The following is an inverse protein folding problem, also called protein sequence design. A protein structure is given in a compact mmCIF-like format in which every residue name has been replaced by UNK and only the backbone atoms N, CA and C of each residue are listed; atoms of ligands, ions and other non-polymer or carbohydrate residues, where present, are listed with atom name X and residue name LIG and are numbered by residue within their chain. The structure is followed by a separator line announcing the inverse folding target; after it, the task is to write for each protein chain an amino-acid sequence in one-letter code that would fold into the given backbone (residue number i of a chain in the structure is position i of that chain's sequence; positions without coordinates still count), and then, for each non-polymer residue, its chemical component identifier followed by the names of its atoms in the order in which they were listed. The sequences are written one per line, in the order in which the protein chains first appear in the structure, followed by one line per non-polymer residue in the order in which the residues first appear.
data_IF_232361895006
#
_entry.id   IF_232361895006
#
_cell.length_a   1.000
_cell.length_b   1.000
_cell.length_c   1.000
_cell.angle_alpha   90.00
_cell.angle_beta   90.00
_cell.angle_gamma   90.00
#
_symmetry.space_group_name_H-M   'P 1'
#
loop_
_entity.id
_entity.type
_entity.pdbx_description
1 polymer ?
#
# COMPACT_ATOMS: atom_id res chain seq x y z
N UNK A 1 -13.72 -0.80 23.80
CA UNK A 1 -13.01 -2.04 23.13
C UNK A 1 -11.65 -1.63 23.34
N UNK A 2 -10.54 -2.42 24.02
CA UNK A 2 -9.38 -2.38 24.09
C UNK A 2 -8.65 -2.70 22.49
N UNK A 3 -7.90 -1.93 21.69
CA UNK A 3 -7.59 -2.06 20.48
C UNK A 3 -6.30 -3.12 20.67
N UNK A 4 -6.65 -4.51 20.98
CA UNK A 4 -5.86 -5.32 21.32
C UNK A 4 -5.31 -5.74 19.82
N UNK A 5 -4.50 -4.77 18.91
CA UNK A 5 -3.06 -5.52 18.01
C UNK A 5 -4.02 -6.45 17.20
N UNK A 6 -4.51 -6.21 16.26
CA UNK A 6 -4.28 -6.89 14.72
C UNK A 6 -3.25 -7.15 13.88
N UNK A 7 -2.30 -8.14 14.68
CA UNK A 7 -1.32 -8.59 14.16
C UNK A 7 -1.60 -8.74 12.53
N UNK A 8 -1.17 -8.08 11.35
CA UNK A 8 -1.51 -7.97 10.29
C UNK A 8 -0.63 -8.74 9.93
N UNK A 9 -1.19 -10.38 8.84
CA UNK A 9 0.18 -11.46 8.57
C UNK A 9 0.36 -10.58 7.21
N UNK A 10 2.01 -11.08 7.60
CA UNK A 10 2.57 -10.10 5.97
C UNK A 10 2.89 -10.95 4.73
N UNK A 11 2.34 -12.57 5.44
CA UNK A 11 2.60 -13.79 4.46
C UNK A 11 2.26 -13.30 2.75
N UNK A 12 1.12 -12.47 3.02
CA UNK A 12 0.05 -11.76 1.44
C UNK A 12 0.72 -11.10 0.95
N UNK A 13 2.02 -10.07 1.53
CA UNK A 13 2.89 -9.30 0.91
C UNK A 13 3.98 -9.61 0.07
N UNK A 14 3.88 -11.05 -0.04
CA UNK A 14 5.13 -11.73 -0.73
C UNK A 14 4.81 -11.54 -2.53
N UNK A 15 5.56 -11.48 -3.09
CA UNK A 15 5.76 -11.51 -4.71
C UNK A 15 4.98 -10.67 -5.10
N UNK A 16 4.53 -9.08 -5.06
CA UNK A 16 3.54 -8.34 -5.31
C UNK A 16 4.37 -8.14 -6.78
N UNK A 17 3.60 -7.48 -7.88
CA UNK A 17 3.38 -6.63 -9.05
C UNK A 17 2.95 -5.48 -8.67
N UNK A 18 3.65 -4.36 -9.48
CA UNK A 18 3.18 -2.97 -9.38
C UNK A 18 2.45 -2.73 -10.60
N UNK A 19 1.22 -1.92 -10.27
CA UNK A 19 0.16 -1.63 -11.53
C UNK A 19 0.19 -0.42 -11.75
N UNK A 20 0.50 0.62 -10.97
CA UNK A 20 0.27 1.59 -11.05
C UNK A 20 0.55 3.06 -9.84
N UNK A 21 0.10 3.74 -10.19
CA UNK A 21 -0.82 4.70 -9.01
C UNK A 21 -1.47 5.98 -9.13
N UNK A 22 -2.60 6.30 -8.26
CA UNK A 22 -3.27 7.60 -8.70
C UNK A 22 -3.06 8.54 -6.94
N UNK A 23 -3.77 9.22 -7.41
CA UNK A 23 -3.77 10.72 -5.96
C UNK A 23 -4.56 9.91 -4.75
N UNK A 24 -3.44 9.78 -3.40
CA UNK A 24 -3.80 9.01 -2.28
C UNK A 24 -4.95 10.29 -1.51
N UNK A 25 -4.85 9.40 -0.24
CA UNK A 25 -5.74 10.40 0.51
C UNK A 25 -4.90 11.96 1.43
N UNK A 26 -5.87 12.80 1.43
CA UNK A 26 -5.07 13.77 2.08
C UNK A 26 -4.88 14.01 3.47
N UNK A 27 -4.97 12.85 4.02
CA UNK A 27 -5.01 12.42 5.84
C UNK A 27 -4.95 11.10 5.81
N UNK A 28 -3.62 10.61 6.31
CA UNK A 28 -3.19 9.44 6.43
C UNK A 28 -3.01 9.55 8.22
N UNK A 29 -3.88 8.31 9.35
CA UNK A 29 -3.46 8.49 10.09
C UNK A 29 -3.41 9.63 11.35
N UNK A 30 -4.01 10.79 10.92
CA UNK A 30 -4.51 12.05 11.18
C UNK A 30 -3.44 13.08 10.98
N UNK A 31 -2.40 12.81 10.06
CA UNK A 31 -1.47 13.23 9.48
C UNK A 31 -1.73 13.68 8.11
N UNK A 32 -1.39 15.34 7.76
CA UNK A 32 -1.54 16.07 7.00
C UNK A 32 -0.44 15.61 5.58
N UNK A 33 -0.76 15.96 4.57
CA UNK A 33 0.20 15.79 3.58
C UNK A 33 0.22 15.19 2.60
N UNK A 34 1.00 15.03 1.43
CA UNK A 34 1.36 14.11 -0.11
C UNK A 34 1.36 12.81 -0.21
N UNK A 35 0.50 12.32 -0.23
CA UNK A 35 0.55 10.76 -0.35
C UNK A 35 0.31 9.97 -1.67
N UNK A 36 0.61 8.82 -2.16
CA UNK A 36 -0.21 8.00 -3.19
C UNK A 36 -0.84 7.23 -2.69
N UNK A 37 -1.66 6.98 -3.61
CA UNK A 37 -2.41 4.97 -3.66
C UNK A 37 -1.08 4.68 -4.76
N UNK A 38 -1.07 3.42 -4.22
CA UNK A 38 -0.13 2.57 -5.68
C UNK A 38 -1.36 1.24 -5.52
N UNK A 39 -1.79 1.00 -7.28
CA UNK A 39 -2.49 -0.82 -6.89
C UNK A 39 -0.97 -1.79 -7.13
N UNK A 40 -1.34 -2.68 -6.48
CA UNK A 40 -1.13 -3.69 -6.82
C UNK A 40 -1.38 -4.88 -6.04
N UNK A 41 -0.63 -6.04 -7.46
CA UNK A 41 -1.92 -7.34 -7.28
C UNK A 41 -0.53 -8.62 -7.05
N UNK A 42 -0.86 -9.37 -6.35
CA UNK A 42 -0.41 -10.81 -6.45
C UNK A 42 -1.49 -12.08 -6.24
N UNK A 43 -0.64 -13.06 -6.47
CA UNK A 43 -1.75 -14.50 -6.77
C UNK A 43 -1.82 -15.12 -5.44
N UNK A 44 -1.73 -14.55 -4.25
CA UNK A 44 -2.06 -14.38 -3.26
C UNK A 44 -3.22 -14.45 -2.67
N UNK A 45 -3.29 -12.83 -2.75
CA UNK A 45 -4.29 -12.06 -2.84
C UNK A 45 -5.01 -11.14 -3.52
N UNK A 46 -4.86 -11.22 -4.66
CA UNK A 46 -5.27 -10.53 -5.74
C UNK A 46 -4.52 -8.64 -5.64
N UNK A 47 -5.70 -8.15 -6.56
CA UNK A 47 -5.29 -6.78 -6.02
C UNK A 47 -5.48 -6.07 -5.33
N UNK A 48 -4.99 -5.16 -4.44
CA UNK A 48 -4.88 -4.07 -3.86
C UNK A 48 -4.34 -2.92 -3.39
N UNK A 49 -4.74 -1.72 -2.62
CA UNK A 49 -3.76 -0.87 -2.54
C UNK A 49 -2.78 -0.46 -1.51
N UNK A 50 -1.77 0.16 -1.93
CA UNK A 50 -0.71 0.17 -0.89
C UNK A 50 -0.54 2.20 -0.84
N UNK A 51 -1.07 2.71 0.49
CA UNK A 51 -0.76 4.06 0.70
C UNK A 51 0.85 4.24 0.60
N UNK A 52 1.36 5.26 0.33
CA UNK A 52 2.42 5.68 0.97
C UNK A 52 2.42 7.58 1.06
N UNK A 53 3.92 7.96 1.63
CA UNK A 53 3.84 9.36 0.98
C UNK A 53 4.22 9.61 -0.23
N UNK A 54 4.17 10.78 -0.91
CA UNK A 54 4.77 10.63 -2.37
C UNK A 54 6.07 10.06 -2.40
N UNK A 55 6.20 8.95 -3.44
CA UNK A 55 7.72 8.72 -4.13
C UNK A 55 8.27 9.64 -4.65
N UNK A 56 9.99 10.02 -4.46
CA UNK A 56 10.46 10.66 -5.22
C UNK A 56 11.19 10.36 -6.64
N UNK A 57 11.03 8.97 -6.95
CA UNK A 57 11.53 7.42 -7.68
C UNK A 57 9.74 7.05 -8.41
N UNK A 58 10.14 7.11 -9.51
CA UNK A 58 9.10 6.45 -9.97
C UNK A 58 8.97 4.72 -10.51
N UNK A 59 8.34 3.88 -9.84
CA UNK A 59 7.82 2.57 -9.76
C UNK A 59 7.32 2.42 -11.38
N UNK A 60 8.51 1.09 -12.14
CA UNK A 60 7.63 0.47 -13.16
C UNK A 60 6.64 0.17 -13.46
N UNK A 61 5.80 -0.27 -14.40
CA UNK A 61 4.58 -1.31 -14.15
C UNK A 61 4.95 -2.10 -14.61
N UNK A 62 4.60 -3.56 -13.58
CA UNK A 62 5.00 -4.40 -13.95
C UNK A 62 6.11 -5.60 -13.07
N UNK A 63 6.39 -4.26 -12.61
CA UNK A 63 7.94 -4.31 -11.56
C UNK A 63 7.33 -5.27 -10.62
N UNK A 64 7.99 -5.88 -9.88
CA UNK A 64 8.13 -7.14 -8.86
C UNK A 64 8.70 -6.32 -7.29
N UNK A 65 7.81 -5.78 -6.65
CA UNK A 65 8.13 -4.80 -5.12
C UNK A 65 8.37 -5.58 -3.80
N UNK A 66 8.45 -4.79 -3.18
CA UNK A 66 8.00 -5.10 -1.40
C UNK A 66 8.11 -3.71 -0.85
N UNK A 67 6.89 -4.10 0.01
CA UNK A 67 6.83 -2.81 1.23
C UNK A 67 7.47 -2.95 2.20
N UNK A 68 7.60 -1.73 2.54
CA UNK A 68 8.67 -1.50 3.76
C UNK A 68 7.77 -0.92 4.86
N UNK A 69 7.74 -1.53 6.17
CA UNK A 69 7.36 -1.52 7.12
C UNK A 69 5.36 -1.67 7.38
N UNK A 70 4.97 -2.37 6.52
CA UNK A 70 4.00 -2.50 5.73
C UNK A 70 3.05 -2.39 7.09
N UNK A 71 1.72 -1.64 7.21
CA UNK A 71 0.62 -1.47 8.33
C UNK A 71 -0.86 -1.75 7.82
N UNK A 72 -1.72 -1.96 8.46
CA UNK A 72 -3.09 -2.02 7.73
C UNK A 72 -3.20 -0.88 8.05
N UNK A 73 -4.18 -0.13 6.86
CA UNK A 73 -4.69 0.93 6.93
C UNK A 73 -5.88 0.97 6.07
N UNK A 74 -7.12 1.42 6.95
CA UNK A 74 -8.52 1.23 6.46
C UNK A 74 -8.33 2.42 5.96
N UNK A 75 -8.36 2.56 4.60
CA UNK A 75 -8.99 4.05 3.90
C UNK A 75 -10.19 3.92 3.79
N UNK A 76 -10.85 4.80 3.51
CA UNK A 76 -12.04 5.57 3.07
C UNK A 76 -12.34 6.57 2.11
N UNK A 77 -12.20 5.87 0.71
CA UNK A 77 -12.48 6.40 -0.26
C UNK A 77 -13.87 7.43 -0.03
N UNK A 78 -14.00 8.71 -0.33
CA UNK A 78 -15.28 9.35 -0.37
C UNK A 78 -16.69 8.92 0.78
N UNK A 79 -15.95 8.85 2.04
CA UNK A 79 -16.64 8.77 3.05
C UNK A 79 -17.34 7.46 2.87
N UNK A 80 -17.22 6.71 1.61
CA UNK A 80 -18.00 4.94 1.55
C UNK A 80 -16.88 4.50 2.07
N UNK A 81 -17.46 3.45 3.09
CA UNK A 81 -16.46 2.30 3.31
C UNK A 81 -16.33 1.53 2.12
N UNK A 82 -15.13 1.29 0.64
CA UNK A 82 -15.10 0.35 0.21
C UNK A 82 -14.32 -0.59 1.01
N UNK A 83 -14.78 -1.77 0.64
CA UNK A 83 -14.32 -3.02 1.38
C UNK A 83 -13.57 -3.18 2.33
N UNK A 84 -13.71 -3.30 3.40
CA UNK A 84 -12.42 -2.94 4.42
C UNK A 84 -11.19 -3.43 4.24
N UNK A 85 -11.10 -4.09 3.32
CA UNK A 85 -9.90 -5.49 3.68
C UNK A 85 -8.80 -4.76 2.39
N UNK A 86 -7.39 -4.93 3.22
CA UNK A 86 -6.33 -5.19 3.17
C UNK A 86 -5.23 -4.14 1.81
N UNK A 87 -6.00 -2.89 2.29
CA UNK A 87 -5.10 -1.56 2.05
C UNK A 87 -3.84 -1.35 3.14
N UNK A 88 -2.94 -1.08 2.63
CA UNK A 88 -1.43 -1.31 3.34
C UNK A 88 -0.84 0.19 3.46
N UNK A 89 -0.80 0.90 4.54
CA UNK A 89 0.60 1.89 4.57
C UNK A 89 2.06 1.40 4.24
N UNK A 90 2.76 2.13 3.56
CA UNK A 90 3.51 1.17 3.34
C UNK A 90 4.69 2.74 4.00
N UNK A 91 6.07 2.43 4.30
CA UNK A 91 6.66 3.74 4.28
C UNK A 91 7.35 3.73 3.14
N UNK A 92 7.80 2.70 2.53
CA UNK A 92 8.76 2.81 1.16
C UNK A 92 7.97 1.65 0.53
N UNK A 93 8.08 2.02 -1.10
CA UNK A 93 8.23 0.65 -1.85
C UNK A 93 9.63 0.54 -2.66
N UNK A 94 9.98 -0.68 -2.14
CA UNK A 94 11.36 -1.65 -3.14
C UNK A 94 10.98 -2.52 -4.28
N UNK A 95 11.83 -1.69 -5.05
CA UNK A 95 11.52 -2.74 -6.34
C UNK A 95 12.87 -3.91 -6.54
N UNK A 96 12.00 -4.72 -6.14
CA UNK A 96 13.27 -6.17 -6.55
C UNK A 96 13.45 -6.59 -7.98
N UNK A 97 15.06 -6.49 -8.24
CA UNK A 97 15.31 -6.50 -10.23
C UNK A 97 15.47 -5.68 -10.81
N UNK A 98 15.83 -4.05 -10.20
CA UNK A 98 16.07 -3.36 -11.02
C UNK A 98 17.60 -3.16 -11.36
N UNK A 99 17.71 -4.39 -12.76
CA UNK A 99 19.20 -3.85 -13.31
C UNK A 99 19.51 -2.67 -13.09
N UNK A 100 20.65 -2.78 -12.02
CA UNK A 100 21.83 -1.13 -12.30
C UNK A 100 22.04 -1.34 -14.06
#
# INVERSE_FOLDING_TARGET
MKQNTFLMKTDFLENLIYDGFENGPRTVMGQQGAYQRHHVANAAHGSFDVITKTLTDAVPEGAQIELVNPIFYPDFIHGNQIAPALNVFATEIKVLGGKK
#
